data_IF_021369224261
#
_entry.id   IF_021369224261
#
_cell.length_a   1.000
_cell.length_b   1.000
_cell.length_c   1.000
_cell.angle_alpha   90.00
_cell.angle_beta   90.00
_cell.angle_gamma   90.00
#
_symmetry.space_group_name_H-M   'P 1'
#
loop_
_entity.id
_entity.type
_entity.pdbx_description
1 polymer ?
#
# COMPACT_ATOMS: atom_id res chain seq x y z
N UNK A 1 -13.96 23.07 -6.93
CA UNK A 1 -14.95 22.46 -7.16
C UNK A 1 -16.13 22.59 -7.90
N UNK A 2 -16.96 23.36 -7.46
CA UNK A 2 -18.10 23.76 -8.14
C UNK A 2 -17.60 24.38 -9.30
N UNK A 3 -16.75 24.62 -10.34
CA UNK A 3 -16.28 24.77 -11.96
C UNK A 3 -16.60 23.23 -12.26
N UNK A 4 -16.19 22.44 -11.72
CA UNK A 4 -16.09 21.00 -12.42
C UNK A 4 -17.59 20.73 -12.49
N UNK A 5 -18.51 20.78 -11.74
CA UNK A 5 -20.00 20.46 -12.09
C UNK A 5 -20.87 21.50 -13.36
N UNK A 6 -20.18 22.63 -13.39
CA UNK A 6 -20.80 22.92 -14.12
C UNK A 6 -20.76 22.94 -15.59
N UNK A 7 -19.53 22.03 -15.97
CA UNK A 7 -18.81 21.68 -17.16
C UNK A 7 -19.77 20.55 -17.98
N UNK A 8 -20.27 21.03 -19.31
CA UNK A 8 -21.10 20.27 -19.93
C UNK A 8 -20.84 19.01 -21.04
N UNK A 9 -21.26 18.17 -21.43
CA UNK A 9 -20.72 16.84 -21.99
C UNK A 9 -20.54 16.99 -23.49
N UNK A 10 -21.37 18.06 -24.06
CA UNK A 10 -21.39 18.90 -25.10
C UNK A 10 -20.32 19.21 -25.81
N UNK A 11 -19.69 20.73 -24.04
CA UNK A 11 -18.35 21.31 -24.88
C UNK A 11 -16.59 20.49 -24.12
N UNK A 12 -17.21 19.25 -24.56
CA UNK A 12 -15.28 18.82 -23.87
C UNK A 12 -15.41 17.36 -24.56
N UNK A 13 -14.23 16.99 -25.48
CA UNK A 13 -14.23 15.82 -25.71
C UNK A 13 -14.39 14.72 -24.97
N UNK A 14 -14.94 13.68 -25.72
CA UNK A 14 -15.13 12.29 -25.14
C UNK A 14 -14.28 11.72 -24.00
N UNK A 15 -13.00 11.73 -24.51
CA UNK A 15 -11.86 11.16 -23.23
C UNK A 15 -11.84 12.35 -21.55
N UNK A 16 -12.14 13.74 -21.59
CA UNK A 16 -12.28 14.58 -20.97
C UNK A 16 -13.69 14.56 -20.61
N UNK A 17 -14.54 14.37 -21.19
CA UNK A 17 -15.74 14.27 -20.10
C UNK A 17 -15.81 12.57 -19.45
N UNK A 18 -15.16 11.67 -19.87
CA UNK A 18 -14.90 10.48 -18.90
C UNK A 18 -13.90 10.84 -17.35
N UNK A 19 -12.85 11.83 -17.27
CA UNK A 19 -12.52 12.45 -16.85
C UNK A 19 -12.96 13.18 -15.83
N UNK A 20 -13.52 14.34 -16.25
CA UNK A 20 -14.90 14.83 -15.21
C UNK A 20 -15.66 13.88 -15.05
N UNK A 21 -16.44 12.87 -15.45
CA UNK A 21 -17.60 12.06 -14.42
C UNK A 21 -16.93 11.51 -12.92
N UNK A 22 -15.68 10.79 -14.18
CA UNK A 22 -14.95 10.27 -12.65
C UNK A 22 -14.51 11.34 -11.41
N UNK A 23 -14.10 12.39 -11.63
CA UNK A 23 -14.15 13.70 -10.43
C UNK A 23 -14.86 14.24 -9.95
N UNK A 24 -16.01 14.11 -10.82
CA UNK A 24 -17.64 14.39 -10.02
C UNK A 24 -18.25 13.62 -9.36
N UNK A 25 -17.81 12.27 -9.42
CA UNK A 25 -17.83 10.91 -8.48
C UNK A 25 -17.42 10.90 -7.67
N UNK A 26 -16.00 11.04 -7.47
CA UNK A 26 -15.31 11.30 -6.23
C UNK A 26 -15.22 12.10 -5.54
N UNK A 27 -15.87 13.55 -5.67
CA UNK A 27 -15.53 14.91 -4.96
C UNK A 27 -14.64 14.42 -3.82
N UNK A 28 -15.89 13.86 -2.76
CA UNK A 28 -15.07 13.52 -1.76
C UNK A 28 -13.63 13.23 -1.23
N UNK A 29 -13.55 12.27 -2.03
CA UNK A 29 -11.89 11.67 -2.11
C UNK A 29 -11.21 12.30 -2.12
N UNK A 30 -11.14 13.28 -3.12
CA UNK A 30 -10.17 14.79 -3.98
C UNK A 30 -10.37 16.05 -3.11
N UNK A 31 -11.19 15.90 -2.37
CA UNK A 31 -11.33 16.71 -0.96
C UNK A 31 -10.11 16.59 -0.15
N UNK A 32 -11.00 15.12 0.71
CA UNK A 32 -10.03 15.07 1.44
C UNK A 32 -8.16 14.83 1.42
N UNK A 33 -8.02 14.41 0.10
CA UNK A 33 -6.54 14.36 -0.61
C UNK A 33 -5.95 15.77 -0.21
N UNK A 34 -6.89 16.82 -0.39
CA UNK A 34 -6.49 18.72 -0.44
C UNK A 34 -6.49 18.76 1.23
N UNK A 35 -6.97 18.35 1.90
CA UNK A 35 -6.96 19.21 3.28
C UNK A 35 -6.38 18.22 4.29
N UNK A 36 -6.02 16.83 3.69
CA UNK A 36 -4.84 16.03 4.49
C UNK A 36 -3.81 16.07 3.65
N UNK A 37 -2.84 16.68 3.64
CA UNK A 37 -1.83 16.20 2.40
C UNK A 37 -0.55 15.51 3.58
N UNK A 38 -0.65 15.29 4.57
CA UNK A 38 -0.11 13.88 5.17
C UNK A 38 -0.19 12.82 5.20
N UNK A 39 -1.38 12.58 4.77
CA UNK A 39 -1.98 11.20 4.05
C UNK A 39 -1.77 11.32 2.14
N UNK A 40 -0.65 10.90 1.82
CA UNK A 40 -0.11 11.18 0.75
C UNK A 40 0.50 9.48 0.27
N UNK A 41 0.29 8.92 -0.97
CA UNK A 41 0.51 7.90 -1.44
C UNK A 41 1.84 7.47 -1.59
N UNK A 42 2.87 7.92 -1.19
CA UNK A 42 4.03 7.82 -1.33
C UNK A 42 4.88 6.79 -1.16
N UNK A 43 4.09 6.20 0.26
CA UNK A 43 4.48 4.85 1.60
C UNK A 43 4.08 3.44 0.54
N UNK A 44 2.31 3.84 0.12
CA UNK A 44 1.82 3.04 -0.45
C UNK A 44 3.08 2.36 -1.79
N UNK A 45 3.38 3.78 -2.62
CA UNK A 45 4.16 3.71 -4.00
C UNK A 45 5.07 2.74 -3.53
N UNK A 46 5.62 3.43 -2.75
CA UNK A 46 7.22 2.77 -2.15
C UNK A 46 6.78 1.27 -1.77
N UNK A 47 6.02 0.87 -1.18
CA UNK A 47 5.83 -0.76 -0.64
C UNK A 47 5.56 -1.41 -1.69
N UNK A 48 4.55 -0.56 -2.86
CA UNK A 48 4.15 -1.64 -3.93
C UNK A 48 5.27 -1.94 -5.38
N UNK A 49 6.49 -0.75 -4.96
CA UNK A 49 7.56 -0.62 -5.95
C UNK A 49 8.39 -1.89 -5.31
N UNK A 50 8.75 -2.07 -4.17
CA UNK A 50 9.56 -3.11 -3.64
C UNK A 50 8.62 -4.45 -3.83
N UNK A 51 7.51 -4.94 -3.77
CA UNK A 51 6.30 -5.84 -3.87
C UNK A 51 7.06 -6.15 -5.56
N UNK A 52 7.06 -5.33 -6.31
CA UNK A 52 7.31 -5.85 -7.71
C UNK A 52 8.84 -6.07 -8.07
N UNK A 53 9.76 -5.16 -6.90
CA UNK A 53 11.06 -5.74 -7.29
C UNK A 53 11.14 -7.85 -6.92
N UNK A 54 10.04 -7.35 -5.66
CA UNK A 54 10.33 -9.06 -5.35
C UNK A 54 9.92 -9.73 -6.45
N UNK A 55 8.91 -9.46 -6.51
CA UNK A 55 8.42 -10.14 -7.60
C UNK A 55 9.15 -10.67 -8.92
N UNK A 56 9.44 -9.66 -9.26
CA UNK A 56 10.59 -9.56 -10.27
C UNK A 56 11.95 -10.56 -10.16
N UNK A 57 12.62 -10.30 -8.95
CA UNK A 57 14.01 -11.25 -8.57
C UNK A 57 13.46 -12.58 -8.50
N UNK A 58 11.60 -12.92 -7.97
CA UNK A 58 12.10 -14.84 -7.37
C UNK A 58 12.03 -15.12 -8.61
N UNK A 59 11.68 -15.23 -9.90
CA UNK A 59 11.66 -15.48 -10.76
C UNK A 59 10.05 -16.61 -11.18
N UNK A 60 9.56 -16.07 -10.29
CA UNK A 60 8.33 -16.66 -10.07
C UNK A 60 7.95 -17.77 -8.94
N UNK A 61 7.39 -17.37 -7.89
CA UNK A 61 6.52 -18.05 -6.86
C UNK A 61 5.57 -19.00 -7.47
N UNK A 62 5.85 -20.45 -7.10
CA UNK A 62 4.43 -21.27 -7.76
C UNK A 62 3.54 -21.45 -7.38
N UNK A 63 3.73 -20.99 -5.62
CA UNK A 63 2.84 -20.81 -4.56
C UNK A 63 2.61 -19.30 -4.18
N UNK A 64 1.45 -18.63 -4.36
CA UNK A 64 1.31 -17.37 -3.65
C UNK A 64 1.66 -17.25 -1.94
N UNK A 65 1.24 -18.10 -1.33
CA UNK A 65 1.51 -18.58 0.55
C UNK A 65 2.98 -18.11 0.52
N UNK A 66 3.70 -18.58 -0.30
CA UNK A 66 5.39 -18.46 -0.39
C UNK A 66 5.63 -17.14 -0.67
N UNK A 67 5.34 -16.05 -2.16
CA UNK A 67 5.66 -14.96 -2.07
C UNK A 67 5.00 -14.19 -1.11
N UNK A 68 3.39 -14.47 -0.25
CA UNK A 68 3.10 -13.54 0.70
C UNK A 68 3.79 -13.95 1.88
N UNK A 69 4.44 -14.78 2.77
CA UNK A 69 5.50 -15.08 3.23
C UNK A 69 6.63 -14.48 3.08
N UNK A 70 7.20 -14.40 2.18
CA UNK A 70 8.86 -13.55 1.54
C UNK A 70 8.34 -12.11 1.89
N UNK A 71 7.51 -11.78 1.35
CA UNK A 71 7.04 -10.32 1.45
C UNK A 71 6.87 -9.95 2.56
N UNK A 72 6.47 -10.21 3.77
CA UNK A 72 5.99 -10.51 5.46
C UNK A 72 7.44 -10.59 5.92
N UNK A 73 8.35 -11.51 5.30
CA UNK A 73 9.69 -11.25 6.11
C UNK A 73 10.48 -10.71 5.55
N UNK A 74 10.91 -9.47 4.41
CA UNK A 74 11.28 -8.37 3.99
C UNK A 74 10.76 -7.33 4.67
N UNK A 75 10.15 -6.97 4.78
CA UNK A 75 9.28 -5.80 5.52
C UNK A 75 8.90 -6.12 7.08
N UNK A 76 9.88 -6.93 7.73
CA UNK A 76 9.97 -7.11 8.80
C UNK A 76 8.67 -7.32 9.87
N UNK A 77 7.28 -7.81 8.92
CA UNK A 77 6.20 -7.70 9.56
C UNK A 77 5.81 -9.19 10.25
N UNK A 78 6.63 -10.00 9.96
CA UNK A 78 6.55 -11.56 10.68
C UNK A 78 7.69 -10.92 12.06
N UNK A 79 6.64 -10.94 13.66
CA UNK A 79 7.11 -11.25 14.13
C UNK A 79 7.54 -12.10 14.87
N UNK A 80 8.44 -13.48 14.46
CA UNK A 80 8.32 -14.61 15.90
C UNK A 80 8.67 -14.34 16.93
N UNK A 81 7.73 -15.49 17.03
CA UNK A 81 7.48 -15.19 18.89
C UNK A 81 9.06 -15.33 19.43
N UNK A 82 9.55 -14.74 19.66
CA UNK A 82 10.74 -14.36 20.56
C UNK A 82 10.91 -15.68 21.52
N UNK A 83 11.06 -16.82 21.56
CA UNK A 83 11.19 -18.06 22.20
C UNK A 83 11.97 -17.68 23.62
N UNK A 84 11.34 -17.61 24.82
CA UNK A 84 12.05 -17.02 26.23
C UNK A 84 13.22 -18.03 25.94
N UNK A 85 14.71 -17.95 26.12
CA UNK A 85 15.81 -18.55 26.57
C UNK A 85 15.71 -18.30 28.00
N UNK A 86 15.04 -19.95 28.89
CA UNK A 86 15.68 -19.93 30.15
C UNK A 86 16.82 -19.90 30.07
N UNK A 87 17.86 -19.10 30.73
CA UNK A 87 18.96 -19.65 31.31
C UNK A 87 18.93 -20.73 32.52
N UNK A 88 19.76 -21.67 32.12
CA UNK A 88 19.78 -22.80 33.07
C UNK A 88 20.07 -21.91 34.59
N UNK A 89 19.88 -22.48 35.34
CA UNK A 89 20.20 -22.09 36.51
C UNK A 89 21.62 -22.84 37.29
N UNK A 90 22.63 -22.34 37.09
CA UNK A 90 23.86 -22.93 37.72
C UNK A 90 23.68 -22.16 39.26
N UNK A 91 22.96 -23.14 39.69
CA UNK A 91 23.49 -22.62 41.08
C UNK A 91 24.37 -23.27 41.44
N UNK A 92 25.62 -22.87 42.07
CA UNK A 92 26.51 -23.33 43.12
C UNK A 92 25.87 -24.12 44.47
N UNK A 93 26.65 -25.65 44.39
CA UNK A 93 26.13 -26.28 44.96
C UNK A 93 27.32 -25.98 46.25
N UNK A 94 27.40 -25.23 47.08
CA UNK A 94 27.68 -25.09 48.40
C UNK A 94 28.29 -26.67 49.22
#
# INVERSE_FOLDING_TARGET
>A
MNRLNSVSKKSVSKGVWKVVKYYRKHQRMLRNTIYYPAFNNGAIEGINNKIKLIKRISFGYRNFNNFKARIMMIFSLYKGEKKKTTKPNNGLAA
#
